data_IF_902698702760
#
_entry.id   IF_902698702760
#
_cell.length_a   1.000
_cell.length_b   1.000
_cell.length_c   1.000
_cell.angle_alpha   90.00
_cell.angle_beta   90.00
_cell.angle_gamma   90.00
#
_symmetry.space_group_name_H-M   'P 1'
#
loop_
_entity.id
_entity.type
_entity.pdbx_description
1 polymer ?
#
# COMPACT_ATOMS: atom_id res chain seq x y z
N UNK A 1 3.86 -7.16 6.27
CA UNK A 1 3.57 -6.42 7.53
C UNK A 1 2.50 -6.81 8.21
N UNK A 2 2.89 -7.41 9.44
CA UNK A 2 1.80 -7.63 10.19
C UNK A 2 1.38 -6.84 10.95
N UNK A 3 -0.06 -6.14 10.89
CA UNK A 3 -0.58 -4.97 11.62
C UNK A 3 -1.58 -5.50 12.61
N UNK A 4 -1.50 -5.30 13.82
CA UNK A 4 -2.70 -6.37 14.84
C UNK A 4 -3.81 -5.91 14.58
N UNK A 5 -4.10 -4.32 14.01
CA UNK A 5 -5.49 -4.06 13.95
C UNK A 5 -5.34 -2.83 12.69
N UNK A 6 -5.97 -2.69 12.03
CA UNK A 6 -6.61 -2.12 10.56
C UNK A 6 -5.87 -0.96 10.86
N UNK A 7 -5.07 -0.10 10.27
CA UNK A 7 -4.44 1.10 10.33
C UNK A 7 -6.13 2.28 9.40
N UNK A 8 -6.62 2.79 10.04
CA UNK A 8 -7.48 3.77 9.92
C UNK A 8 -6.59 5.34 10.09
N UNK A 9 -6.45 6.09 8.74
CA UNK A 9 -5.77 7.50 9.16
C UNK A 9 -6.86 8.46 8.07
N UNK A 10 -7.37 9.35 8.56
CA UNK A 10 -8.01 10.68 7.82
C UNK A 10 -7.05 11.97 8.05
N UNK A 11 -7.66 11.72 6.72
CA UNK A 11 -6.44 13.42 6.41
C UNK A 11 -6.74 14.35 5.16
N UNK A 12 -5.96 14.83 4.01
CA UNK A 12 -6.34 15.25 3.21
C UNK A 12 -5.39 14.97 2.36
N UNK A 13 -6.00 14.84 0.77
CA UNK A 13 -4.79 14.26 -0.54
C UNK A 13 -5.25 15.13 -1.91
N UNK A 14 -4.32 14.93 -2.40
CA UNK A 14 -3.97 15.69 -3.28
C UNK A 14 -2.91 15.35 -4.45
N UNK A 15 -3.35 15.75 -6.21
CA UNK A 15 -2.59 14.84 -6.95
C UNK A 15 -1.01 16.32 -6.79
N UNK A 16 -0.10 15.45 -7.01
CA UNK A 16 0.93 16.48 -6.83
C UNK A 16 1.17 17.84 -7.92
N UNK A 17 0.50 17.47 -8.94
CA UNK A 17 0.27 18.96 -10.33
C UNK A 17 -0.83 19.25 -10.11
N UNK A 18 -1.68 19.43 -9.12
CA UNK A 18 -2.83 20.41 -7.99
C UNK A 18 -2.98 20.25 -7.16
N UNK A 19 -1.38 20.69 -5.96
CA UNK A 19 -1.39 20.67 -4.95
C UNK A 19 -2.64 21.43 -3.70
N UNK A 20 -3.33 22.48 -4.65
CA UNK A 20 -3.92 23.04 -4.39
C UNK A 20 -5.90 22.46 -4.04
N UNK A 21 -6.17 21.65 -4.87
CA UNK A 21 -7.07 20.18 -5.29
C UNK A 21 -7.30 19.65 -4.07
N UNK A 22 -7.70 19.75 -2.63
CA UNK A 22 -7.37 18.68 -1.77
C UNK A 22 -8.86 18.62 -1.93
N UNK A 23 -8.63 16.87 -1.24
CA UNK A 23 -9.94 16.08 -0.98
C UNK A 23 -9.83 15.34 0.11
N UNK A 24 -10.64 15.59 0.89
CA UNK A 24 -10.86 14.81 2.46
C UNK A 24 -10.99 13.49 2.16
N UNK A 25 -10.15 12.02 2.68
CA UNK A 25 -10.02 10.97 2.68
C UNK A 25 -9.66 10.03 3.67
N UNK A 26 -9.83 9.08 3.88
CA UNK A 26 -9.50 8.35 4.96
C UNK A 26 -8.30 6.45 4.25
N UNK A 27 -7.52 6.96 4.34
CA UNK A 27 -6.35 5.85 4.10
C UNK A 27 -6.62 4.70 4.98
N UNK A 28 -6.37 3.43 4.76
CA UNK A 28 -6.17 2.30 5.67
C UNK A 28 -5.79 1.64 5.01
N UNK A 29 -5.15 0.63 5.77
CA UNK A 29 -4.05 -0.42 5.74
C UNK A 29 -4.45 -1.21 6.57
N UNK A 30 -4.52 -2.90 5.79
CA UNK A 30 -4.97 -3.89 6.60
C UNK A 30 -3.85 -5.05 6.87
N UNK A 31 -4.17 -6.02 7.60
CA UNK A 31 -3.02 -6.83 7.82
C UNK A 31 -2.49 -7.36 6.86
N UNK A 32 -2.93 -7.70 5.41
CA UNK A 32 -2.37 -8.25 4.73
C UNK A 32 -1.46 -7.65 3.57
N UNK A 33 -1.74 -5.89 4.25
CA UNK A 33 -0.97 -4.73 3.01
C UNK A 33 -1.90 -4.62 2.47
N UNK A 34 -3.22 -4.81 2.05
CA UNK A 34 -4.27 -4.28 1.20
C UNK A 34 -3.95 -3.01 1.85
N UNK A 35 -3.87 -1.90 1.15
CA UNK A 35 -4.15 -0.28 1.13
C UNK A 35 -5.08 0.04 0.41
N UNK A 36 -6.07 1.01 0.44
CA UNK A 36 -7.07 1.76 0.35
C UNK A 36 -7.02 3.18 0.52
N UNK A 37 -7.21 3.97 -0.41
CA UNK A 37 -7.81 5.32 0.02
C UNK A 37 -9.34 5.60 -0.76
N UNK A 38 -9.72 5.98 0.25
CA UNK A 38 -11.75 6.30 0.40
C UNK A 38 -11.30 8.02 0.41
N UNK A 39 -12.47 8.42 -0.62
CA UNK A 39 -12.21 9.61 -0.82
C UNK A 39 -13.42 10.33 -0.81
N UNK A 40 -14.40 11.33 -0.25
CA UNK A 40 -15.43 12.17 -0.23
C UNK A 40 -15.45 13.30 -0.33
N UNK A 41 -16.99 13.86 -1.29
CA UNK A 41 -16.33 14.85 -2.02
C UNK A 41 -16.56 15.06 -3.56
N UNK A 42 -16.67 16.34 -3.83
CA UNK A 42 -16.80 16.62 -4.78
C UNK A 42 -15.26 15.98 -6.08
N UNK A 43 -15.03 15.61 -6.86
CA UNK A 43 -14.12 15.12 -7.69
C UNK A 43 -13.50 15.60 -8.62
N UNK A 44 -12.89 16.85 -8.67
CA UNK A 44 -12.54 17.89 -9.68
C UNK A 44 -11.28 16.87 -10.58
N UNK A 45 -10.12 17.39 -10.62
CA UNK A 45 -9.44 16.72 -11.52
C UNK A 45 -9.24 15.20 -11.50
N UNK A 46 -9.08 14.83 -10.06
CA UNK A 46 -9.20 13.36 -9.72
C UNK A 46 -10.19 12.74 -10.62
N UNK A 47 -11.80 13.18 -10.88
CA UNK A 47 -12.81 12.46 -11.54
C UNK A 47 -12.61 12.62 -12.99
N UNK A 48 -11.70 13.32 -13.65
CA UNK A 48 -11.56 13.53 -14.77
C UNK A 48 -10.14 12.51 -15.29
N UNK A 49 -9.69 12.19 -14.40
CA UNK A 49 -8.45 11.46 -14.70
C UNK A 49 -9.23 9.74 -15.19
N UNK A 50 -9.16 9.51 -16.25
CA UNK A 50 -9.43 8.07 -16.92
C UNK A 50 -8.30 7.27 -17.10
N UNK A 51 -7.27 7.48 -16.67
CA UNK A 51 -6.11 6.71 -16.40
C UNK A 51 -5.26 6.18 -14.87
N UNK A 52 -4.53 5.61 -15.21
CA UNK A 52 -3.78 5.14 -14.08
C UNK A 52 -3.33 6.45 -13.32
N UNK A 53 -3.59 6.21 -11.70
CA UNK A 53 -2.86 7.55 -10.83
C UNK A 53 -2.07 7.09 -10.44
N UNK A 54 -0.75 8.25 -10.87
CA UNK A 54 0.66 7.40 -10.90
C UNK A 54 1.11 7.81 -9.26
N UNK A 55 0.68 8.61 -8.69
CA UNK A 55 1.10 9.38 -7.30
C UNK A 55 0.14 10.15 -6.31
N UNK A 56 -0.49 9.90 -5.48
CA UNK A 56 -1.07 10.85 -4.60
C UNK A 56 -0.13 11.18 -3.77
N UNK A 57 -0.40 12.43 -3.17
CA UNK A 57 0.11 12.90 -1.81
C UNK A 57 -0.71 13.28 -0.93
N UNK A 58 -1.01 13.13 0.52
CA UNK A 58 -1.71 13.32 1.42
C UNK A 58 -0.79 14.16 2.82
N UNK A 59 -1.80 14.38 3.66
CA UNK A 59 -1.70 15.13 4.58
C UNK A 59 -2.44 14.42 5.94
N UNK A 60 -2.14 13.47 6.34
CA UNK A 60 -3.36 12.41 7.84
C UNK A 60 -2.70 12.95 8.76
N UNK A 61 -3.64 12.35 9.62
CA UNK A 61 -3.74 13.05 10.80
C UNK A 61 -2.58 12.04 11.98
N UNK A 62 -2.05 11.06 11.72
CA UNK A 62 -1.30 10.13 12.54
C UNK A 62 -0.01 9.85 11.81
N UNK A 63 -0.12 10.06 10.47
CA UNK A 63 1.03 9.95 9.68
C UNK A 63 1.89 11.25 9.25
N UNK A 64 1.01 11.96 9.32
CA UNK A 64 1.77 13.08 8.97
C UNK A 64 1.63 13.43 6.97
N UNK A 65 2.41 13.81 6.32
CA UNK A 65 2.94 13.96 5.30
C UNK A 65 2.72 12.41 4.50
N UNK A 66 2.33 11.86 3.87
CA UNK A 66 2.13 10.41 2.91
C UNK A 66 2.47 11.02 1.68
N UNK A 67 2.97 10.03 0.81
CA UNK A 67 3.27 10.10 -0.46
C UNK A 67 2.41 8.39 -0.99
N UNK A 68 1.43 8.63 -1.96
CA UNK A 68 0.67 7.04 -2.34
C UNK A 68 1.11 6.85 -3.63
N UNK A 69 2.04 5.61 -3.83
CA UNK A 69 2.39 5.55 -5.38
C UNK A 69 1.56 4.43 -6.50
N UNK A 70 1.72 4.08 -7.13
CA UNK A 70 0.93 3.24 -8.10
C UNK A 70 -0.75 3.22 -7.61
N UNK A 71 -1.50 3.86 -7.91
CA UNK A 71 -2.73 4.31 -7.43
C UNK A 71 -3.49 3.76 -8.68
N UNK A 72 -4.43 3.03 -8.17
CA UNK A 72 -5.34 1.97 -9.41
C UNK A 72 -7.17 2.57 -8.79
N UNK A 73 -7.87 2.87 -9.51
CA UNK A 73 -8.77 3.18 -9.30
C UNK A 73 -9.86 2.06 -9.49
N UNK A 74 -10.56 1.33 -8.87
CA UNK A 74 -10.93 -0.52 -8.96
C UNK A 74 -12.45 -0.31 -9.58
N UNK A 75 -12.88 0.70 -10.01
CA UNK A 75 -14.35 1.28 -10.63
C UNK A 75 -14.41 2.77 -10.72
N UNK A 76 -13.99 3.38 -12.15
CA UNK A 76 -15.16 4.25 -12.72
C UNK A 76 -16.01 3.13 -13.49
N UNK A 77 -17.49 3.13 -12.69
CA UNK A 77 -18.14 1.94 -13.87
C UNK A 77 -18.76 3.10 -15.06
N UNK A 78 -18.43 2.44 -15.91
CA UNK A 78 -18.96 3.60 -17.23
C UNK A 78 -19.86 2.77 -17.58
N UNK A 79 -21.38 3.31 -16.45
CA UNK A 79 -22.81 3.26 -16.70
C UNK A 79 -23.09 3.96 -15.31
N UNK A 80 -22.60 4.49 -14.05
CA UNK A 80 -23.05 5.37 -13.90
C UNK A 80 -22.42 6.96 -13.36
N UNK A 81 -23.13 7.71 -14.18
CA UNK A 81 -23.72 9.28 -13.89
C UNK A 81 -22.62 9.97 -13.49
N UNK A 82 -21.73 10.59 -13.36
CA UNK A 82 -20.23 11.08 -12.95
C UNK A 82 -21.16 12.58 -13.43
N UNK A 83 -21.87 12.66 -14.41
CA UNK A 83 -22.90 13.83 -14.66
C UNK A 83 -24.13 13.32 -14.17
N UNK A 84 -24.62 13.95 -13.04
CA UNK A 84 -26.25 13.82 -12.82
C UNK A 84 -26.71 13.82 -10.58
N UNK A 85 -25.41 14.29 -10.04
CA UNK A 85 -26.36 14.65 -8.81
C UNK A 85 -25.32 15.50 -8.35
N UNK A 86 -25.50 16.84 -8.42
CA UNK A 86 -24.40 17.95 -7.30
C UNK A 86 -25.05 17.65 -5.99
N UNK A 87 -25.74 16.79 -5.43
CA UNK A 87 -26.48 16.74 -4.29
C UNK A 87 -26.45 15.58 -3.14
N UNK A 88 -25.08 14.77 -3.99
CA UNK A 88 -24.72 13.66 -2.90
C UNK A 88 -23.41 13.33 -2.93
N UNK A 89 -23.07 13.26 -1.67
CA UNK A 89 -21.65 12.90 -1.03
C UNK A 89 -20.75 11.56 -2.12
N UNK A 90 -20.64 11.46 -3.08
CA UNK A 90 -20.04 10.76 -4.09
C UNK A 90 -18.30 10.24 -3.07
N UNK A 91 -18.45 9.11 -3.40
CA UNK A 91 -17.85 8.04 -2.44
C UNK A 91 -16.78 7.87 -3.61
N UNK A 92 -15.36 8.18 -3.75
CA UNK A 92 -14.26 7.07 -4.73
C UNK A 92 -13.08 6.15 -3.94
N UNK A 93 -13.24 5.19 -4.13
CA UNK A 93 -12.18 4.27 -3.51
C UNK A 93 -11.17 4.05 -4.73
N UNK A 94 -9.77 4.08 -4.22
CA UNK A 94 -8.31 3.98 -5.15
C UNK A 94 -7.54 2.91 -4.25
N UNK A 95 -7.20 1.90 -4.75
CA UNK A 95 -6.23 1.11 -4.60
C UNK A 95 -5.04 1.65 -4.49
N UNK A 96 -3.92 1.42 -3.48
CA UNK A 96 -2.88 1.73 -3.50
C UNK A 96 -1.93 0.86 -3.38
N UNK A 97 -0.75 0.85 -4.21
CA UNK A 97 0.38 -0.27 -4.04
C UNK A 97 1.06 -0.10 -2.78
N UNK A 98 1.64 1.06 -2.95
CA UNK A 98 2.48 1.29 -1.80
C UNK A 98 2.33 2.78 -1.02
N UNK A 99 2.91 2.97 0.24
CA UNK A 99 3.05 3.95 0.85
C UNK A 99 4.33 4.44 1.41
N UNK A 100 4.45 6.02 1.32
CA UNK A 100 5.92 6.19 1.83
C UNK A 100 5.12 7.33 2.88
N UNK A 101 5.47 7.06 3.98
CA UNK A 101 5.12 7.73 5.26
C UNK A 101 6.24 8.74 5.64
N UNK A 102 6.05 10.21 5.72
CA UNK A 102 6.82 11.52 6.68
C UNK A 102 7.45 11.93 5.05
N UNK A 103 6.65 11.68 3.90
CA UNK A 103 7.54 12.52 3.37
C UNK A 103 6.06 12.49 1.80
N UNK A 104 6.20 13.77 1.17
CA UNK A 104 5.91 14.45 -0.18
C UNK A 104 6.32 14.54 -1.21
N UNK A 105 6.55 13.29 -2.03
CA UNK A 105 7.27 13.77 -3.26
C UNK A 105 6.57 14.34 -4.26
N UNK A 106 7.34 14.73 -5.11
CA UNK A 106 6.69 15.60 -6.42
C UNK A 106 6.65 14.79 -7.33
N UNK A 107 5.56 15.14 -8.55
CA UNK A 107 5.58 14.36 -9.31
C UNK A 107 6.27 13.91 -10.54
N UNK A 108 6.73 12.76 -10.90
CA UNK A 108 7.79 11.98 -11.14
C UNK A 108 9.35 11.92 -10.69
N UNK A 109 8.91 12.55 -9.44
CA UNK A 109 10.32 12.22 -8.45
C UNK A 109 10.25 10.46 -7.81
N UNK A 110 11.68 10.24 -8.46
CA UNK A 110 11.48 8.59 -8.19
C UNK A 110 12.28 8.48 -6.35
N UNK A 111 11.81 7.74 -5.51
CA UNK A 111 11.86 7.38 -4.27
C UNK A 111 13.06 6.94 -4.01
N UNK A 112 14.44 7.41 -3.46
CA UNK A 112 15.92 7.29 -3.15
C UNK A 112 15.73 6.66 -2.02
N UNK A 113 16.64 5.62 -1.55
CA UNK A 113 16.62 5.24 0.19
C UNK A 113 18.51 4.69 -0.37
N UNK A 114 19.30 4.66 0.86
CA UNK A 114 20.10 4.41 0.67
C UNK A 114 20.26 2.87 1.50
N UNK A 115 19.79 2.71 2.42
CA UNK A 115 19.42 1.26 2.57
C UNK A 115 17.69 0.61 2.92
N UNK A 116 17.53 -0.45 2.88
CA UNK A 116 16.03 -0.93 3.23
C UNK A 116 16.25 -2.27 4.54
N UNK A 117 15.48 -2.01 5.45
CA UNK A 117 15.52 -3.22 6.27
C UNK A 117 13.99 -3.44 6.67
N UNK A 118 13.95 -4.71 6.52
CA UNK A 118 12.79 -5.49 6.24
C UNK A 118 12.90 -7.03 7.11
N UNK A 119 11.61 -7.31 7.63
CA UNK A 119 11.46 -8.98 8.88
C UNK A 119 10.69 -9.44 8.03
N UNK A 120 10.61 -10.71 7.16
CA UNK A 120 9.65 -11.57 7.31
C UNK A 120 9.36 -12.76 7.82
N UNK A 121 7.97 -13.22 8.73
CA UNK A 121 8.30 -14.07 9.42
C UNK A 121 8.20 -15.56 8.78
N UNK A 122 8.90 -16.62 9.41
CA UNK A 122 9.23 -17.80 8.92
C UNK A 122 10.00 -17.73 7.43
N UNK A 123 10.76 -16.67 6.83
CA UNK A 123 11.81 -16.11 6.07
C UNK A 123 12.66 -18.07 5.56
N UNK A 124 13.05 -18.17 7.17
CA UNK A 124 13.70 -19.00 7.50
C UNK A 124 13.90 -20.48 6.76
N UNK A 125 12.42 -20.53 7.14
CA UNK A 125 11.94 -22.09 6.80
C UNK A 125 11.40 -21.94 5.11
N UNK A 126 11.33 -20.91 4.73
CA UNK A 126 10.86 -21.10 3.16
C UNK A 126 12.11 -20.90 2.62
N UNK A 127 12.88 -20.55 2.52
CA UNK A 127 14.51 -20.59 1.71
C UNK A 127 15.14 -21.80 2.31
N UNK A 128 14.43 -22.70 3.60
CA UNK A 128 15.11 -23.78 3.34
C UNK A 128 16.61 -23.64 4.54
N UNK A 129 16.75 -22.70 4.74
CA UNK A 129 17.66 -22.26 6.45
C UNK A 129 17.29 -22.85 7.52
N UNK A 130 17.56 -23.76 8.23
CA UNK A 130 17.45 -24.15 9.28
C UNK A 130 18.94 -24.59 9.96
N UNK A 131 18.92 -24.55 11.41
CA UNK A 131 20.04 -25.07 12.20
C UNK A 131 19.78 -26.86 11.88
N UNK A 132 19.00 -27.27 11.17
CA UNK A 132 18.81 -28.94 11.26
C UNK A 132 19.59 -29.48 9.43
N UNK A 133 20.51 -30.32 9.88
CA UNK A 133 21.07 -30.76 8.80
C UNK A 133 20.58 -32.24 8.94
N UNK A 134 19.70 -33.08 7.71
CA UNK A 134 19.45 -34.67 7.68
C UNK A 134 20.45 -35.33 6.72
N UNK A 135 21.02 -36.43 6.94
CA UNK A 135 21.64 -37.13 6.58
C UNK A 135 20.87 -38.30 6.47
N UNK A 136 20.54 -39.20 4.70
CA UNK A 136 19.96 -39.70 4.59
C UNK A 136 20.96 -41.30 4.56
N UNK A 137 21.10 -42.12 5.07
CA UNK A 137 21.47 -43.23 4.38
C UNK A 137 20.84 -44.31 3.87
N UNK A 138 20.63 -44.37 2.67
CA UNK A 138 19.81 -45.28 2.12
C UNK A 138 19.83 -46.42 2.40
N UNK A 139 20.92 -47.08 2.10
CA UNK A 139 21.23 -48.09 1.97
C UNK A 139 21.28 -49.07 3.05
N UNK A 140 21.05 -48.40 4.37
CA UNK A 140 20.98 -48.83 6.25
C UNK A 140 19.54 -48.64 6.27
N UNK A 141 18.98 -47.91 5.53
CA UNK A 141 17.39 -47.64 6.04
C UNK A 141 17.80 -46.92 7.62
N UNK A 142 18.60 -45.86 7.06
CA UNK A 142 18.62 -44.71 8.61
C UNK A 142 19.02 -43.27 8.29
N UNK A 143 18.89 -42.50 9.07
CA UNK A 143 18.99 -40.94 8.76
C UNK A 143 19.48 -40.80 10.08
N UNK A 144 20.67 -39.57 10.22
CA UNK A 144 21.02 -38.97 10.76
C UNK A 144 20.70 -37.51 11.16
N UNK A 145 20.65 -37.06 12.15
CA UNK A 145 19.76 -35.38 12.15
C UNK A 145 20.63 -34.46 13.44
N UNK A 146 21.67 -33.88 12.28
CA UNK A 146 22.05 -32.88 13.11
C UNK A 146 21.31 -31.20 13.40
N UNK A 147 21.62 -30.50 14.54
CA UNK A 147 21.51 -29.24 14.89
C UNK A 147 23.14 -28.15 14.96
N UNK A 148 22.78 -27.35 14.67
CA UNK A 148 24.35 -26.22 14.20
C UNK A 148 23.11 -24.66 14.35
N UNK A 149 23.60 -24.01 14.98
CA UNK A 149 23.34 -22.94 15.66
C UNK A 149 23.51 -22.03 14.16
N UNK A 150 22.30 -21.75 13.58
CA UNK A 150 22.72 -20.81 12.36
C UNK A 150 23.16 -19.22 12.33
#
# INVERSE_FOLDING_TARGET
MRIKEELKDSGYFWLPSVPDERIFGTLSISDRGVIKLELFGVFGTFGRNTGPIERIVGHSEKMGFVTLDDCYCRSMSSNVDISRTFDDISKSSIDVMRVFKGVAYREGEVPRFKSLTFSIEGIDEWVGISGIEVDHQLERHAATISYELP
#
